data_IF_934867759268
#
_entry.id   IF_934867759268
#
_cell.length_a   1.000
_cell.length_b   1.000
_cell.length_c   1.000
_cell.angle_alpha   90.00
_cell.angle_beta   90.00
_cell.angle_gamma   90.00
#
_symmetry.space_group_name_H-M   'P 1'
#
loop_
_entity.id
_entity.type
_entity.pdbx_description
1 polymer ?
#
# COMPACT_ATOMS: atom_id res chain seq x y z
N UNK A 1 -11.27 25.52 -21.24
CA UNK A 1 -11.32 25.27 -19.73
C UNK A 1 -10.77 25.97 -18.89
N UNK A 2 -11.24 26.52 -17.77
CA UNK A 2 -10.28 27.24 -16.60
C UNK A 2 -9.34 26.68 -16.11
N UNK A 3 -7.74 26.93 -15.99
CA UNK A 3 -6.79 25.90 -15.01
C UNK A 3 -7.37 25.93 -13.43
N UNK A 4 -8.72 26.31 -12.83
CA UNK A 4 -9.04 26.35 -11.79
C UNK A 4 -9.91 24.77 -11.94
N UNK A 5 -10.71 24.97 -12.94
CA UNK A 5 -11.67 23.63 -13.83
C UNK A 5 -10.46 22.49 -14.06
N UNK A 6 -9.09 22.04 -14.29
CA UNK A 6 -8.31 21.60 -14.37
C UNK A 6 -7.73 20.76 -13.16
N UNK A 7 -7.64 21.40 -11.83
CA UNK A 7 -7.50 21.01 -10.75
C UNK A 7 -7.95 20.34 -9.85
N UNK A 8 -9.21 20.78 -10.12
CA UNK A 8 -10.45 20.38 -9.50
C UNK A 8 -10.21 18.97 -8.97
N UNK A 9 -10.57 18.10 -10.22
CA UNK A 9 -10.17 16.60 -10.13
C UNK A 9 -8.83 16.02 -9.33
N UNK A 10 -7.64 16.50 -9.67
CA UNK A 10 -6.96 16.01 -8.94
C UNK A 10 -6.75 16.66 -7.08
N UNK A 11 -7.46 17.78 -7.08
CA UNK A 11 -7.47 18.26 -5.29
C UNK A 11 -8.72 17.13 -4.71
N UNK A 12 -9.40 16.69 -5.29
CA UNK A 12 -10.45 15.82 -4.61
C UNK A 12 -9.68 14.64 -4.55
N UNK A 13 -9.22 14.30 -5.54
CA UNK A 13 -8.16 12.71 -5.76
C UNK A 13 -7.27 13.11 -4.05
N UNK A 14 -6.61 13.78 -4.27
CA UNK A 14 -5.74 13.90 -3.16
C UNK A 14 -6.21 13.88 -1.94
N UNK A 15 -7.68 14.23 -1.64
CA UNK A 15 -8.96 14.71 -0.46
C UNK A 15 -8.67 12.88 -0.19
N UNK A 16 -9.36 12.36 -1.05
CA UNK A 16 -9.67 10.96 -0.66
C UNK A 16 -8.53 10.20 -0.31
N UNK A 17 -7.07 10.37 -0.77
CA UNK A 17 -5.96 9.66 -0.64
C UNK A 17 -5.52 9.69 0.98
N UNK A 18 -5.58 11.17 1.12
CA UNK A 18 -5.47 11.98 2.56
C UNK A 18 -6.14 10.96 3.51
N UNK A 19 -7.33 10.87 3.14
CA UNK A 19 -8.19 10.47 4.47
C UNK A 19 -8.23 9.12 4.81
N UNK A 20 -7.80 8.40 3.42
CA UNK A 20 -7.56 6.84 3.89
C UNK A 20 -6.13 6.93 4.36
N UNK A 21 -5.05 7.15 3.67
CA UNK A 21 -4.23 7.24 4.16
C UNK A 21 -3.28 7.84 5.72
N UNK A 22 -3.70 8.75 5.79
CA UNK A 22 -3.57 9.81 7.49
C UNK A 22 -4.22 8.30 8.01
N UNK A 23 -4.77 8.14 8.31
CA UNK A 23 -5.70 6.92 9.12
C UNK A 23 -4.68 5.02 9.00
N UNK A 24 -4.30 5.34 8.03
CA UNK A 24 -3.71 4.07 8.18
C UNK A 24 -2.33 4.35 8.03
N UNK A 25 -1.92 5.06 8.25
CA UNK A 25 -0.64 6.21 8.51
C UNK A 25 -0.14 5.81 10.22
N UNK A 26 -1.55 6.38 10.94
CA UNK A 26 -1.12 5.94 12.56
C UNK A 26 -1.44 4.57 13.27
N UNK A 27 -1.97 3.69 12.28
CA UNK A 27 -1.40 2.42 12.33
C UNK A 27 -0.12 2.12 11.99
N UNK A 28 0.53 2.02 11.11
CA UNK A 28 2.35 2.07 10.50
C UNK A 28 3.04 2.31 11.55
N UNK A 29 2.69 4.22 11.80
CA UNK A 29 3.70 4.33 13.00
C UNK A 29 4.20 3.27 14.32
N UNK A 30 2.55 2.94 14.55
CA UNK A 30 2.39 2.72 16.26
C UNK A 30 2.81 0.90 16.09
N UNK A 31 2.94 0.47 14.97
CA UNK A 31 3.47 -0.82 14.69
C UNK A 31 5.05 -0.49 14.79
N UNK A 32 5.66 0.56 14.82
CA UNK A 32 7.22 0.64 13.85
C UNK A 32 7.17 0.03 12.54
N UNK A 33 6.68 0.09 11.25
CA UNK A 33 6.97 -0.16 10.22
C UNK A 33 6.86 0.39 9.32
N UNK A 34 7.44 2.09 8.95
CA UNK A 34 7.23 2.81 7.78
C UNK A 34 7.95 2.59 6.65
N UNK A 35 8.76 1.73 6.52
CA UNK A 35 8.99 1.03 5.21
C UNK A 35 7.90 0.14 4.24
N UNK A 36 6.93 -0.59 5.17
CA UNK A 36 5.93 -1.72 4.90
C UNK A 36 5.15 -0.64 3.55
N UNK A 37 4.82 0.73 3.43
CA UNK A 37 4.34 1.60 2.57
C UNK A 37 5.38 1.25 1.42
N UNK A 38 6.49 1.56 0.96
CA UNK A 38 7.64 1.36 -0.40
C UNK A 38 7.62 -0.15 -0.49
N UNK A 39 7.77 -1.01 0.78
CA UNK A 39 7.56 -2.49 0.05
C UNK A 39 6.53 -3.17 -0.20
N UNK A 40 5.23 -3.03 -0.11
CA UNK A 40 4.17 -2.91 -0.74
C UNK A 40 3.67 -2.50 -1.80
N UNK A 41 4.34 -1.35 -2.02
CA UNK A 41 4.27 -0.61 -3.37
C UNK A 41 5.43 -1.16 -4.58
N UNK A 42 6.46 -1.43 -4.31
CA UNK A 42 7.54 -2.66 -5.19
C UNK A 42 7.28 -4.06 -5.18
N UNK A 43 6.56 -4.44 -4.09
CA UNK A 43 5.78 -5.75 -4.46
C UNK A 43 4.53 -5.62 -5.63
N UNK A 44 3.86 -5.16 -5.47
CA UNK A 44 2.93 -4.18 -6.18
C UNK A 44 3.56 -4.14 -8.15
N UNK A 45 4.49 -2.79 -7.80
CA UNK A 45 4.85 -3.22 -9.07
C UNK A 45 6.31 -4.26 -9.87
N UNK A 46 6.49 -5.00 -9.19
CA UNK A 46 6.69 -6.60 -9.61
C UNK A 46 5.54 -7.12 -9.95
N UNK A 47 4.79 -7.43 -9.36
CA UNK A 47 3.49 -7.78 -9.99
C UNK A 47 3.15 -7.90 -11.12
N UNK A 48 2.82 -6.42 -11.28
CA UNK A 48 2.41 -5.07 -12.58
C UNK A 48 3.12 -5.35 -13.84
N UNK A 49 4.92 -5.51 -13.30
CA UNK A 49 5.63 -5.42 -14.56
C UNK A 49 5.40 -7.21 -15.01
N UNK A 50 5.33 -7.95 -14.23
CA UNK A 50 5.38 -8.82 -14.47
C UNK A 50 4.42 -9.62 -15.60
N UNK A 51 2.69 -9.07 -15.22
CA UNK A 51 2.14 -8.88 -16.42
C UNK A 51 2.28 -8.46 -17.49
N UNK A 52 2.88 -7.30 -17.86
CA UNK A 52 3.35 -6.66 -18.89
C UNK A 52 4.45 -7.77 -19.14
N UNK A 53 5.09 -7.86 -18.52
CA UNK A 53 6.60 -9.41 -19.47
C UNK A 53 5.31 -10.56 -20.19
N UNK A 54 4.23 -11.08 -19.60
CA UNK A 54 3.58 -12.22 -20.07
C UNK A 54 2.45 -11.29 -21.05
N UNK A 55 2.72 -10.23 -21.62
CA UNK A 55 2.06 -9.36 -23.05
C UNK A 55 0.60 -9.44 -22.20
N UNK A 56 0.19 -9.66 -21.10
CA UNK A 56 -1.06 -8.30 -20.29
C UNK A 56 -1.01 -6.76 -20.67
N UNK A 57 -2.03 -6.39 -20.62
CA UNK A 57 -1.84 -4.92 -20.97
C UNK A 57 -2.51 -4.45 -19.58
N UNK A 58 -1.34 -3.10 -19.62
CA UNK A 58 -0.90 -2.11 -18.29
C UNK A 58 -2.53 -1.75 -17.30
N UNK A 59 -3.41 -1.17 -18.20
CA UNK A 59 -4.65 -1.06 -17.21
C UNK A 59 -5.84 -1.95 -17.84
N UNK A 60 -5.29 -3.55 -17.76
CA UNK A 60 -6.39 -4.52 -17.66
C UNK A 60 -6.22 -4.70 -16.35
N UNK A 61 -7.86 -5.59 -16.37
CA UNK A 61 -7.82 -5.99 -14.71
C UNK A 61 -6.84 -7.28 -14.53
N UNK A 62 -6.19 -7.65 -15.24
CA UNK A 62 -5.54 -8.89 -15.53
C UNK A 62 -4.11 -8.53 -14.61
N UNK A 63 -3.47 -7.05 -15.22
CA UNK A 63 -2.33 -6.10 -14.12
C UNK A 63 -2.46 -5.79 -12.97
N UNK A 64 -3.69 -5.35 -12.67
CA UNK A 64 -4.34 -5.05 -11.33
C UNK A 64 -4.32 -6.94 -10.47
N UNK A 65 -4.93 -7.45 -10.91
CA UNK A 65 -4.78 -8.95 -10.42
C UNK A 65 -3.09 -9.39 -9.91
N UNK A 66 -2.56 -9.16 -11.18
CA UNK A 66 -1.32 -9.42 -11.00
C UNK A 66 -0.19 -8.71 -9.67
N UNK A 67 -0.29 -7.25 -10.07
CA UNK A 67 -0.16 -6.23 -8.55
C UNK A 67 -0.79 -6.86 -7.23
N UNK A 68 -1.76 -7.03 -7.47
CA UNK A 68 -2.48 -7.20 -5.81
C UNK A 68 -2.13 -8.98 -5.79
N UNK A 69 -2.30 -9.89 -6.09
CA UNK A 69 -1.54 -10.99 -5.94
C UNK A 69 -0.12 -10.62 -5.46
N UNK A 70 0.77 -10.08 -5.88
CA UNK A 70 2.26 -9.64 -5.28
C UNK A 70 2.03 -9.29 -4.09
N UNK A 71 1.36 -8.00 -4.24
CA UNK A 71 1.20 -7.27 -2.97
C UNK A 71 0.33 -8.39 -1.92
N UNK A 72 -0.40 -9.11 -1.63
CA UNK A 72 -0.97 -9.78 -0.81
C UNK A 72 0.06 -11.28 -0.74
N UNK A 73 1.03 -11.81 -1.18
CA UNK A 73 2.34 -12.25 -0.92
C UNK A 73 3.35 -11.35 -0.05
N UNK A 74 3.30 -9.97 -0.60
CA UNK A 74 4.11 -9.49 0.61
C UNK A 74 3.22 -9.01 2.15
N UNK A 75 2.18 -9.05 2.18
CA UNK A 75 1.22 -8.94 3.41
C UNK A 75 1.62 -10.30 4.20
N UNK A 76 1.59 -11.42 3.37
CA UNK A 76 1.61 -12.70 3.99
C UNK A 76 2.78 -12.93 4.71
N UNK A 77 3.93 -12.39 3.91
CA UNK A 77 5.97 -12.33 4.29
C UNK A 77 5.43 -11.38 5.11
N UNK A 78 4.93 -10.16 5.66
CA UNK A 78 5.03 -9.46 6.76
C UNK A 78 4.00 -9.93 8.40
N UNK A 79 3.09 -10.93 7.81
CA UNK A 79 2.60 -11.47 8.51
C UNK A 79 3.14 -12.43 9.45
N UNK A 80 3.82 -13.31 8.50
CA UNK A 80 4.40 -14.61 9.24
C UNK A 80 5.40 -14.45 10.03
N UNK A 81 6.06 -13.25 9.53
CA UNK A 81 7.29 -12.46 10.44
C UNK A 81 7.68 -11.79 11.33
N UNK A 82 6.42 -11.42 11.80
CA UNK A 82 6.15 -10.65 12.60
C UNK A 82 6.74 -11.21 14.05
N UNK A 83 7.68 -10.96 14.85
CA UNK A 83 8.06 -11.79 15.83
C UNK A 83 7.23 -10.88 17.20
N UNK A 84 6.94 -11.94 17.85
CA UNK A 84 6.16 -11.86 19.16
C UNK A 84 7.15 -10.69 20.10
N UNK A 85 6.94 -10.31 21.05
CA UNK A 85 7.97 -9.44 22.30
C UNK A 85 8.11 -10.66 23.18
N UNK A 86 7.49 -11.98 23.22
CA UNK A 86 7.87 -13.41 24.26
C UNK A 86 9.05 -14.05 23.55
N UNK A 87 9.06 -13.81 22.33
CA UNK A 87 10.13 -15.13 21.42
C UNK A 87 11.55 -14.89 21.81
N UNK A 88 11.98 -13.79 22.06
CA UNK A 88 13.18 -13.04 22.67
C UNK A 88 13.71 -12.70 21.40
N UNK A 89 14.18 -11.46 21.34
CA UNK A 89 14.98 -10.49 20.53
C UNK A 89 15.95 -11.67 19.50
N UNK A 90 14.55 -11.67 18.30
CA UNK A 90 15.16 -11.43 16.78
C UNK A 90 14.34 -10.88 15.74
N UNK A 91 15.46 -10.18 15.48
CA UNK A 91 15.31 -8.83 13.91
C UNK A 91 14.55 -8.01 14.37
N UNK A 92 14.18 -6.72 13.74
CA UNK A 92 13.59 -5.78 13.81
C UNK A 92 12.80 -6.21 12.43
N UNK A 93 11.05 -5.90 12.77
CA UNK A 93 10.24 -6.15 12.12
C UNK A 93 10.72 -5.59 10.04
N UNK A 94 10.85 -4.31 10.54
CA UNK A 94 11.53 -3.13 9.45
C UNK A 94 12.62 -3.80 8.62
N UNK A 95 13.69 -4.49 9.13
CA UNK A 95 14.68 -5.03 8.57
C UNK A 95 14.48 -6.48 7.62
N UNK A 96 13.04 -7.15 8.08
CA UNK A 96 12.38 -8.15 7.18
C UNK A 96 11.67 -7.32 5.56
N UNK A 97 11.11 -6.49 6.46
CA UNK A 97 10.60 -5.45 5.53
C UNK A 97 11.35 -4.96 4.46
N UNK A 98 12.80 -4.45 5.05
CA UNK A 98 13.22 -3.70 4.09
C UNK A 98 13.88 -5.01 3.14
N UNK A 99 14.34 -6.27 3.17
CA UNK A 99 14.66 -7.34 2.83
C UNK A 99 13.57 -7.32 1.65
N UNK A 100 12.79 -7.79 1.62
CA UNK A 100 11.47 -7.98 0.58
C UNK A 100 11.66 -6.35 -0.21
N UNK A 101 11.58 -5.23 0.34
CA UNK A 101 11.53 -4.24 -0.36
C UNK A 101 12.97 -3.89 -1.70
N UNK A 102 13.92 -4.72 -0.83
CA UNK A 102 15.05 -4.48 -1.74
C UNK A 102 15.27 -5.12 -3.19
N UNK A 103 14.31 -6.89 -2.94
CA UNK A 103 14.45 -8.06 -3.47
C UNK A 103 13.10 -7.39 -4.39
N UNK A 104 11.71 -6.89 -3.85
CA UNK A 104 10.83 -6.62 -4.87
C UNK A 104 10.81 -5.48 -5.90
N UNK A 105 12.18 -4.82 -5.53
CA UNK A 105 12.68 -3.19 -6.28
C UNK A 105 13.75 -4.02 -7.13
N UNK A 106 14.66 -5.14 -7.06
CA UNK A 106 15.96 -5.08 -7.98
C UNK A 106 14.79 -6.23 -8.86
N UNK A 107 13.72 -7.19 -8.36
CA UNK A 107 13.06 -7.96 -9.20
C UNK A 107 12.31 -6.94 -10.23
N UNK A 108 11.60 -5.97 -9.81
CA UNK A 108 10.85 -4.87 -10.30
C UNK A 108 11.69 -4.37 -11.76
N UNK A 109 13.01 -4.21 -11.67
CA UNK A 109 14.21 -3.33 -12.59
C UNK A 109 14.33 -4.82 -13.00
N UNK A 110 14.25 -5.81 -12.78
CA UNK A 110 15.54 -6.53 -13.76
C UNK A 110 14.08 -7.11 -14.71
N UNK A 111 12.43 -6.96 -14.56
CA UNK A 111 11.62 -7.24 -15.05
C UNK A 111 11.15 -6.02 -15.74
N UNK A 112 11.20 -4.71 -15.99
CA UNK A 112 11.06 -3.48 -16.20
C UNK A 112 12.41 -3.88 -17.64
N UNK A 113 13.59 -3.89 -17.02
CA UNK A 113 14.43 -4.25 -18.21
C UNK A 113 14.01 -5.30 -19.60
N UNK A 114 13.27 -6.22 -19.59
CA UNK A 114 12.52 -7.31 -20.79
C UNK A 114 11.73 -6.90 -21.17
N UNK A 115 10.61 -6.04 -20.79
CA UNK A 115 9.29 -5.17 -21.32
C UNK A 115 9.79 -3.83 -21.46
N UNK A 116 9.12 -3.59 -23.24
CA UNK A 116 9.15 -2.36 -23.92
C UNK A 116 8.22 -1.52 -22.81
N UNK A 117 8.79 -0.06 -23.06
CA UNK A 117 8.37 1.15 -21.69
C UNK A 117 8.26 0.41 -20.24
N UNK A 118 9.11 -0.83 -19.56
CA UNK A 118 8.90 -0.88 -18.45
C UNK A 118 9.88 0.19 -17.73
N UNK A 119 10.77 1.01 -17.80
CA UNK A 119 11.50 2.39 -17.61
C UNK A 119 10.27 3.55 -17.55
N UNK A 120 9.45 3.37 -18.35
CA UNK A 120 8.56 4.36 -18.00
C UNK A 120 7.31 3.86 -17.05
N UNK A 121 7.38 2.66 -16.78
CA UNK A 121 6.61 2.14 -15.80
C UNK A 121 6.95 2.41 -14.33
N UNK A 122 8.71 1.98 -14.43
CA UNK A 122 9.29 2.48 -13.03
C UNK A 122 8.91 4.04 -12.78
N UNK A 123 8.80 4.69 -13.32
CA UNK A 123 8.72 6.33 -13.30
C UNK A 123 7.71 6.69 -12.88
N UNK A 124 6.58 6.10 -13.63
CA UNK A 124 5.34 6.25 -13.27
C UNK A 124 5.21 5.91 -11.84
N UNK A 125 5.28 4.40 -11.12
CA UNK A 125 5.39 4.01 -9.99
C UNK A 125 5.54 5.18 -9.20
N UNK A 126 7.12 5.78 -9.57
CA UNK A 126 7.57 7.00 -8.39
C UNK A 126 6.44 8.19 -8.30
N UNK A 127 6.39 8.66 -9.73
CA UNK A 127 5.68 10.19 -9.93
C UNK A 127 4.32 9.85 -10.07
N UNK A 128 3.71 8.92 -10.44
CA UNK A 128 1.94 8.86 -10.51
C UNK A 128 1.89 9.89 -11.41
N UNK A 129 0.36 10.06 -11.61
CA UNK A 129 -0.35 10.55 -12.91
C UNK A 129 -1.73 12.01 -12.35
N UNK A 130 -1.10 12.24 -10.79
CA UNK A 130 -2.20 12.89 -10.13
C UNK A 130 -2.61 13.80 -10.54
N UNK A 131 -2.27 14.54 -12.17
CA UNK A 131 -2.43 15.98 -12.68
C UNK A 131 -3.90 15.29 -13.84
N UNK A 132 -3.67 14.46 -14.16
CA UNK A 132 -4.22 13.66 -15.17
C UNK A 132 -5.66 12.79 -14.71
N UNK A 133 -5.71 12.73 -13.32
CA UNK A 133 -7.18 12.14 -12.93
C UNK A 133 -7.83 12.42 -13.39
N UNK A 134 -9.33 11.66 -13.78
CA UNK A 134 -11.10 12.19 -14.28
C UNK A 134 -11.74 11.67 -12.87
N UNK A 135 -12.82 12.71 -13.10
CA UNK A 135 -13.63 12.33 -11.71
C UNK A 135 -14.33 10.87 -12.59
N UNK A 136 -14.71 10.42 -13.14
CA UNK A 136 -15.07 9.38 -13.87
C UNK A 136 -14.10 8.98 -15.02
N UNK A 137 -13.82 7.56 -14.94
CA UNK A 137 -13.70 6.14 -13.35
C UNK A 137 -13.45 6.62 -12.53
N UNK A 138 -12.09 7.34 -12.43
CA UNK A 138 -10.81 7.13 -11.56
C UNK A 138 -11.10 7.48 -10.28
N UNK A 139 -11.67 8.68 -10.14
CA UNK A 139 -12.03 8.76 -8.53
C UNK A 139 -13.09 8.22 -7.96
N UNK A 140 -14.21 8.28 -8.68
CA UNK A 140 -15.21 7.06 -8.33
C UNK A 140 -14.77 5.73 -7.67
N UNK A 141 -13.71 5.02 -8.64
CA UNK A 141 -13.30 3.85 -8.39
C UNK A 141 -12.31 4.11 -6.86
N UNK A 142 -11.88 4.61 -7.22
CA UNK A 142 -10.97 4.70 -5.98
C UNK A 142 -11.82 5.32 -4.48
N UNK A 143 -12.66 6.51 -4.54
CA UNK A 143 -13.33 6.29 -3.84
C UNK A 143 -14.10 5.43 -2.62
N UNK A 144 -14.83 4.72 -3.99
CA UNK A 144 -15.86 3.79 -3.81
C UNK A 144 -14.95 2.51 -2.96
N UNK A 145 -13.56 2.28 -3.31
CA UNK A 145 -12.76 1.22 -2.94
C UNK A 145 -12.55 2.07 -1.44
N UNK A 146 -11.84 2.96 -1.19
CA UNK A 146 -11.61 3.50 -0.08
C UNK A 146 -12.60 3.81 0.69
N UNK A 147 -13.82 3.96 0.60
CA UNK A 147 -15.16 3.41 1.42
C UNK A 147 -15.38 2.08 1.25
N UNK A 148 -14.98 1.10 1.06
CA UNK A 148 -15.67 0.08 1.85
C UNK A 148 -14.20 -0.46 2.41
N UNK A 149 -13.05 -0.27 2.12
CA UNK A 149 -11.70 -0.45 2.97
C UNK A 149 -12.47 0.27 4.69
N UNK A 150 -12.34 1.57 3.97
CA UNK A 150 -12.83 2.24 5.84
C UNK A 150 -13.91 1.50 6.56
N UNK A 151 -14.73 1.14 5.88
CA UNK A 151 -15.92 0.45 6.44
C UNK A 151 -15.41 -0.82 7.40
N UNK A 152 -14.63 -1.24 6.47
CA UNK A 152 -14.03 -2.95 6.91
C UNK A 152 -12.86 -2.88 7.93
N UNK A 153 -12.16 -1.20 7.85
CA UNK A 153 -11.31 -0.87 9.41
C UNK A 153 -12.44 -0.32 10.07
N UNK A 154 -13.00 0.53 10.19
CA UNK A 154 -14.42 0.62 11.14
C UNK A 154 -14.83 -0.18 11.89
N UNK A 155 -15.44 -1.38 11.07
CA UNK A 155 -16.08 -2.29 12.00
C UNK A 155 -15.25 -3.76 12.50
N UNK A 156 -13.81 -3.46 11.83
CA UNK A 156 -12.56 -4.44 12.80
C UNK A 156 -12.22 -3.14 13.45
N UNK A 157 -12.52 -1.87 13.81
CA UNK A 157 -11.61 -1.12 14.32
C UNK A 157 -11.02 -1.16 15.88
N UNK A 158 -11.62 -1.83 16.52
CA UNK A 158 -11.39 -2.47 18.30
C UNK A 158 -10.17 -3.15 17.80
N UNK A 159 -9.91 -4.40 16.76
CA UNK A 159 -9.08 -5.38 16.64
C UNK A 159 -7.49 -4.71 15.85
N UNK A 160 -7.67 -3.75 15.11
CA UNK A 160 -6.83 -3.39 14.42
C UNK A 160 -6.15 -2.23 15.82
N UNK A 161 -6.60 -1.39 16.27
CA UNK A 161 -5.97 -0.53 17.30
C UNK A 161 -5.66 -0.94 18.42
N UNK A 162 -6.06 -2.23 18.76
CA UNK A 162 -5.14 -2.88 20.49
C UNK A 162 -4.23 -3.48 20.10
N UNK A 163 -4.38 -4.19 18.41
CA UNK A 163 -3.29 -5.06 17.88
C UNK A 163 -1.95 -3.42 18.05
N UNK A 164 -2.36 -2.54 17.53
CA UNK A 164 -0.95 -1.49 17.01
C UNK A 164 -0.77 -0.87 18.31
N UNK A 165 -1.55 -0.43 19.07
CA UNK A 165 -1.41 0.68 20.22
C UNK A 165 -1.14 -0.37 21.78
N UNK A 166 -1.65 -1.15 21.86
CA UNK A 166 -2.03 -2.13 22.85
C UNK A 166 -1.40 -3.71 22.91
N UNK A 167 -0.30 -4.11 22.29
CA UNK A 167 -0.01 -5.61 21.37
C UNK A 167 0.11 -6.15 22.83
N UNK A 168 0.36 -5.82 23.85
CA UNK A 168 0.25 -7.23 25.36
C UNK A 168 -1.26 -7.45 25.37
N UNK A 169 -2.48 -6.43 25.31
CA UNK A 169 -3.45 -7.19 25.38
C UNK A 169 -4.11 -7.32 24.46
N UNK A 170 -3.88 -7.39 23.53
CA UNK A 170 -4.22 -8.38 22.60
C UNK A 170 -3.88 -10.20 22.35
N UNK A 171 -2.65 -10.09 23.14
CA UNK A 171 -1.68 -11.25 23.34
C UNK A 171 -2.90 -11.50 24.57
N UNK A 172 -2.96 -10.77 25.66
CA UNK A 172 -3.85 -11.58 26.77
C UNK A 172 -4.89 -11.99 26.57
N UNK A 173 -5.52 -10.91 25.68
CA UNK A 173 -7.24 -11.96 24.81
C UNK A 173 -6.83 -13.10 24.24
N UNK A 174 -5.74 -13.52 23.67
CA UNK A 174 -5.53 -14.28 22.80
C UNK A 174 -5.78 -14.34 21.34
N UNK A 175 -5.72 -13.51 20.87
CA UNK A 175 -5.87 -12.90 19.91
C UNK A 175 -4.95 -13.74 18.89
N UNK A 176 -5.42 -13.90 17.51
CA UNK A 176 -4.81 -14.39 15.86
C UNK A 176 -4.31 -13.60 15.88
N UNK A 177 -3.21 -12.66 16.50
CA UNK A 177 -2.04 -11.35 15.62
C UNK A 177 -1.77 -11.35 14.19
N UNK A 178 -1.31 -12.31 14.69
CA UNK A 178 -0.88 -12.98 12.67
C UNK A 178 -1.80 -13.00 11.86
N UNK A 179 -2.78 -13.27 12.13
CA UNK A 179 -3.89 -13.17 11.14
C UNK A 179 -4.73 -11.96 11.26
N UNK A 180 -4.87 -10.87 11.87
CA UNK A 180 -4.99 -10.04 11.34
C UNK A 180 -3.65 -9.07 11.36
N UNK A 181 -2.79 -9.04 11.39
CA UNK A 181 -1.91 -8.35 10.65
C UNK A 181 -1.71 -8.65 9.21
N UNK A 182 -2.09 -9.97 8.90
CA UNK A 182 -2.49 -9.96 6.93
C UNK A 182 -3.26 -9.22 6.78
N UNK A 183 -4.70 -9.45 7.46
CA UNK A 183 -5.04 -8.85 7.47
C UNK A 183 -5.36 -7.69 6.88
N UNK A 184 -4.63 -6.65 7.86
CA UNK A 184 -3.85 -5.04 7.94
C UNK A 184 -3.01 -5.03 6.55
N UNK A 185 -1.90 -5.90 6.63
CA UNK A 185 -1.03 -5.13 5.37
C UNK A 185 -1.79 -5.78 4.52
N UNK A 186 -2.95 -6.30 4.11
CA UNK A 186 -3.81 -7.27 2.51
C UNK A 186 -4.54 -5.81 2.56
N UNK A 187 -5.17 -5.13 3.42
CA UNK A 187 -6.32 -4.54 2.98
C UNK A 187 -5.03 -2.54 3.25
N UNK A 188 -3.79 -2.70 3.58
CA UNK A 188 -2.88 -1.42 3.37
C UNK A 188 -2.52 -1.63 1.96
N UNK A 189 -2.04 -2.77 1.30
CA UNK A 189 -1.62 -3.17 0.15
C UNK A 189 -2.60 -2.64 -0.95
N UNK A 190 -4.00 -3.10 -0.74
CA UNK A 190 -5.03 -2.75 -1.60
C UNK A 190 -4.93 -1.42 -1.49
N UNK A 191 -4.71 -0.28 -0.48
CA UNK A 191 -5.19 1.12 -0.74
C UNK A 191 -3.46 1.58 -1.21
N UNK A 192 -2.52 0.68 -1.43
CA UNK A 192 -1.28 1.40 -1.97
C UNK A 192 -1.19 1.08 -3.32
N UNK A 193 -1.79 -0.29 -3.66
CA UNK A 193 -1.63 -0.57 -4.80
C UNK A 193 -2.53 0.30 -6.09
N UNK A 194 -3.82 0.79 -5.07
CA UNK A 194 -4.86 1.80 -6.31
C UNK A 194 -4.10 3.06 -6.04
N UNK A 195 -3.34 3.43 -4.93
CA UNK A 195 -2.87 4.86 -4.65
C UNK A 195 -2.08 5.05 -6.07
N UNK A 196 -0.97 4.50 -5.76
CA UNK A 196 0.10 4.46 -6.38
C UNK A 196 0.33 4.86 -7.99
N UNK A 197 -0.71 4.25 -8.88
CA UNK A 197 -0.48 5.05 -10.15
C UNK A 197 -1.31 5.85 -10.26
N UNK A 198 -2.27 6.60 -9.50
CA UNK A 198 -2.31 7.61 -9.07
C UNK A 198 -1.44 8.88 -8.59
N UNK A 199 -1.17 8.34 -7.52
CA UNK A 199 -0.39 9.14 -6.20
C UNK A 199 1.08 9.06 -6.83
N UNK A 200 1.69 8.44 -6.93
CA UNK A 200 3.01 7.90 -7.24
C UNK A 200 3.53 7.50 -5.62
N UNK A 201 4.79 6.66 -5.60
CA UNK A 201 4.95 5.83 -3.98
C UNK A 201 5.58 7.57 -3.38
N UNK A 202 5.98 8.30 -3.69
CA UNK A 202 6.47 9.69 -3.23
C UNK A 202 5.41 10.56 -2.46
N UNK A 203 4.34 10.88 -2.86
CA UNK A 203 3.24 11.48 -2.48
C UNK A 203 2.30 10.64 -1.40
N UNK A 204 1.77 9.33 -2.05
CA UNK A 204 1.25 8.08 -1.51
C UNK A 204 2.39 8.04 0.38
N UNK A 205 3.35 8.09 0.07
CA UNK A 205 4.23 7.86 1.58
C UNK A 205 4.18 9.18 2.22
N UNK A 206 4.08 10.27 1.59
CA UNK A 206 4.40 12.34 2.54
C UNK A 206 2.40 11.79 2.98
N UNK A 207 1.50 11.43 1.90
CA UNK A 207 0.00 11.18 2.54
C UNK A 207 -0.10 10.38 3.98
N UNK A 208 0.58 9.28 3.99
CA UNK A 208 0.73 8.12 5.16
C UNK A 208 1.29 8.63 6.12
N UNK A 209 2.79 9.48 6.09
CA UNK A 209 3.56 9.62 7.37
C UNK A 209 3.56 11.15 7.81
N UNK A 210 3.24 12.29 6.93
CA UNK A 210 3.40 13.31 7.86
C UNK A 210 2.17 13.84 8.37
N UNK A 211 1.11 13.88 8.26
CA UNK A 211 -0.57 13.68 8.46
C UNK A 211 -0.54 13.05 10.26
N UNK A 212 -0.10 11.77 10.23
CA UNK A 212 0.19 10.78 11.54
C UNK A 212 1.34 11.10 12.53
N UNK A 213 2.19 11.57 11.85
CA UNK A 213 3.02 12.28 12.90
C UNK A 213 3.02 13.44 13.42
N UNK A 214 1.59 14.34 13.33
CA UNK A 214 1.64 15.74 13.74
C UNK A 214 -0.05 15.60 14.50
N UNK A 215 -0.75 13.80 14.39
CA UNK A 215 -1.81 14.00 15.05
C UNK A 215 -0.78 13.38 16.91
#
# INVERSE_FOLDING_TARGET
MSGLQLMIPPFVACMVLVAMLSYLGLHVIAREVIFVDLSLAQMAALGGLSALLIHVEADSTWAYIFALFATAVGALLFALTRTSPKEGRRVPQEAFIGIVYVVASAGAVLVANKVPGGGEAIEKTLTGSILWVTFKPTIVKLAAAYVALGLFHYFFRHRFLTISFHPEEAERLGWKIKWWDFLFYLSFGVVITLAVPVAGVLMVFSFLVVPAVIA
#
